data_IF_594739139343
#
_entry.id   IF_594739139343
#
_cell.length_a   1.000
_cell.length_b   1.000
_cell.length_c   1.000
_cell.angle_alpha   90.00
_cell.angle_beta   90.00
_cell.angle_gamma   90.00
#
_symmetry.space_group_name_H-M   'P 1'
#
loop_
_entity.id
_entity.type
_entity.pdbx_description
1 polymer ?
#
# COMPACT_ATOMS: atom_id res chain seq x y z
N UNK A 1 -12.50 15.74 -22.03
CA UNK A 1 -11.04 15.75 -21.47
C UNK A 1 -10.77 16.60 -20.22
N UNK A 2 -10.41 15.71 -19.75
CA UNK A 2 -10.24 16.34 -18.34
C UNK A 2 -8.35 17.31 -18.12
N UNK A 3 -8.22 18.15 -17.49
CA UNK A 3 -7.11 18.71 -16.85
C UNK A 3 -6.69 18.29 -15.82
N UNK A 4 -7.58 17.05 -15.01
CA UNK A 4 -7.38 16.65 -13.26
C UNK A 4 -6.79 15.37 -13.78
N UNK A 5 -6.07 14.43 -12.89
CA UNK A 5 -5.79 13.39 -13.12
C UNK A 5 -5.22 12.92 -11.44
N UNK A 6 -5.75 11.79 -11.22
CA UNK A 6 -4.70 11.47 -10.42
C UNK A 6 -3.30 11.28 -10.37
N UNK A 7 -2.37 11.99 -8.70
CA UNK A 7 -1.39 11.39 -9.18
C UNK A 7 -0.56 10.51 -7.92
N UNK A 8 -1.28 10.87 -7.14
CA UNK A 8 -0.44 9.99 -5.96
C UNK A 8 -1.62 9.53 -5.05
N UNK A 9 -1.43 8.89 -3.93
CA UNK A 9 -1.71 7.73 -2.81
C UNK A 9 -1.05 8.37 -1.94
N UNK A 10 -0.76 9.01 -0.51
CA UNK A 10 -0.32 9.67 0.02
C UNK A 10 -0.52 8.70 1.67
N UNK A 11 0.25 8.54 2.48
CA UNK A 11 0.41 7.36 3.69
C UNK A 11 1.44 8.86 4.37
N UNK A 12 0.44 9.11 5.54
CA UNK A 12 1.13 9.49 6.94
C UNK A 12 2.20 8.61 7.95
N UNK A 13 2.77 8.56 7.83
CA UNK A 13 3.51 8.54 8.95
C UNK A 13 4.58 8.95 9.76
N UNK A 14 5.21 9.01 11.05
CA UNK A 14 5.71 9.31 11.88
C UNK A 14 7.51 9.16 11.17
N UNK A 15 7.68 7.68 10.83
CA UNK A 15 8.60 7.21 10.66
C UNK A 15 8.77 6.91 9.04
N UNK A 16 8.89 8.00 8.62
CA UNK A 16 8.53 8.19 6.87
C UNK A 16 9.74 7.17 6.27
N UNK A 17 10.85 6.77 6.81
CA UNK A 17 12.13 6.13 6.21
C UNK A 17 11.68 4.36 6.31
N UNK A 18 10.84 3.93 7.27
CA UNK A 18 10.56 3.24 7.85
C UNK A 18 9.16 2.37 7.06
N UNK A 19 8.41 3.06 6.85
CA UNK A 19 7.19 3.09 6.04
C UNK A 19 7.47 2.91 4.26
N UNK A 20 8.69 4.07 4.05
CA UNK A 20 8.38 4.17 2.42
C UNK A 20 9.16 2.80 2.24
N UNK A 21 10.29 1.99 3.06
CA UNK A 21 11.06 0.95 3.07
C UNK A 21 10.17 -0.60 2.67
N UNK A 22 9.28 -0.40 3.26
CA UNK A 22 8.23 -1.62 3.26
C UNK A 22 7.29 -1.48 2.40
N UNK A 23 7.16 -0.30 1.98
CA UNK A 23 5.99 -0.09 0.35
C UNK A 23 7.10 -0.45 -0.42
N UNK A 24 8.18 0.20 -0.58
CA UNK A 24 9.57 -0.04 -1.77
C UNK A 24 9.82 -1.75 -2.05
N UNK A 25 9.74 -2.33 -1.09
CA UNK A 25 10.05 -3.54 -0.68
C UNK A 25 8.74 -4.39 -1.48
N UNK A 26 7.30 -4.37 -0.60
CA UNK A 26 6.73 -4.46 -1.26
C UNK A 26 6.16 -4.47 -2.56
N UNK A 27 6.29 -3.71 -3.08
CA UNK A 27 5.56 -3.23 -4.58
C UNK A 27 6.87 -3.28 -5.53
N UNK A 28 8.01 -3.61 -5.28
CA UNK A 28 9.61 -3.71 -5.74
C UNK A 28 9.84 -2.13 -6.24
N UNK A 29 9.43 -1.07 -5.64
CA UNK A 29 9.66 0.01 -7.00
C UNK A 29 10.76 1.02 -6.09
N UNK A 30 11.18 1.90 -6.45
CA UNK A 30 12.25 2.76 -6.37
C UNK A 30 12.18 4.17 -5.89
N UNK A 31 12.47 4.54 -5.11
CA UNK A 31 12.11 5.94 -5.29
C UNK A 31 12.49 7.20 -6.08
N UNK A 32 11.15 7.80 -5.71
CA UNK A 32 11.40 8.57 -7.32
C UNK A 32 11.83 10.21 -7.03
N UNK A 33 11.67 10.03 -5.85
CA UNK A 33 12.04 12.43 -4.97
C UNK A 33 11.68 11.98 -3.90
N UNK A 34 12.44 12.92 -3.43
CA UNK A 34 12.44 12.86 -2.26
C UNK A 34 12.90 14.76 -1.93
N UNK A 35 12.18 14.98 -0.33
CA UNK A 35 12.82 16.58 0.34
C UNK A 35 12.07 16.33 1.56
N UNK A 36 12.70 16.78 2.48
CA UNK A 36 12.09 16.89 4.11
C UNK A 36 11.20 16.16 4.19
N UNK A 37 10.78 15.30 5.16
CA UNK A 37 9.55 15.03 5.53
C UNK A 37 8.68 14.00 4.18
N UNK A 38 8.94 14.05 3.12
CA UNK A 38 8.39 13.59 2.35
C UNK A 38 8.96 12.80 1.21
N UNK A 39 8.25 11.59 0.72
CA UNK A 39 9.12 10.85 0.05
C UNK A 39 8.49 9.92 -1.31
N UNK A 40 8.48 10.24 -2.07
CA UNK A 40 7.68 10.15 -3.41
C UNK A 40 8.07 8.68 -4.26
N UNK A 41 7.43 7.54 -4.05
CA UNK A 41 7.92 6.30 -5.15
C UNK A 41 7.42 6.24 -6.29
N UNK A 42 8.18 5.56 -6.78
CA UNK A 42 8.04 5.18 -8.11
C UNK A 42 6.31 4.29 -8.38
N UNK A 43 6.64 4.37 -9.95
CA UNK A 43 4.97 3.84 -9.81
C UNK A 43 5.00 2.32 -10.40
N UNK A 44 4.52 1.27 -10.70
CA UNK A 44 4.47 -0.27 -10.56
C UNK A 44 4.19 -0.05 -12.47
N UNK A 45 4.82 -0.98 -12.92
CA UNK A 45 4.63 -0.66 -14.52
C UNK A 45 2.98 -1.30 -14.40
N UNK A 46 2.51 -0.12 -15.22
CA UNK A 46 0.98 0.11 -15.95
C UNK A 46 0.17 0.46 -14.64
N UNK A 47 0.98 1.03 -13.52
CA UNK A 47 0.02 1.64 -12.69
C UNK A 47 0.00 3.38 -13.09
N UNK A 48 -1.40 3.93 -12.42
CA UNK A 48 -1.74 5.20 -13.05
C UNK A 48 -1.60 6.23 -11.72
N UNK A 49 -1.01 5.78 -11.04
CA UNK A 49 -0.86 6.42 -9.39
C UNK A 49 0.75 5.75 -8.65
N UNK A 50 0.99 6.30 -7.86
CA UNK A 50 2.30 6.00 -7.23
C UNK A 50 1.71 6.51 -5.52
N UNK A 51 2.56 5.94 -5.12
CA UNK A 51 2.71 6.13 -3.36
C UNK A 51 3.42 6.88 -3.01
N UNK A 52 2.91 7.69 -2.13
CA UNK A 52 3.98 8.75 -1.11
C UNK A 52 4.27 8.44 0.04
N UNK A 53 4.85 9.15 1.15
CA UNK A 53 4.83 9.16 1.92
C UNK A 53 5.35 10.54 2.87
N UNK A 54 4.63 11.09 3.70
CA UNK A 54 4.82 12.32 4.50
C UNK A 54 4.80 11.86 5.99
N UNK A 55 5.65 12.80 6.49
CA UNK A 55 5.87 12.69 8.00
C UNK A 55 4.53 13.97 8.68
N UNK A 56 4.10 13.34 9.75
CA UNK A 56 3.19 13.66 10.53
C UNK A 56 3.56 13.42 11.72
N UNK A 57 3.42 14.03 12.62
CA UNK A 57 3.47 14.25 14.47
C UNK A 57 2.92 13.09 14.86
N UNK A 58 1.77 12.97 14.54
CA UNK A 58 0.48 12.39 14.83
C UNK A 58 -0.21 12.02 14.13
N UNK A 59 0.31 11.02 13.68
CA UNK A 59 -1.14 10.22 12.10
C UNK A 59 -2.19 9.73 13.01
N UNK A 60 -3.27 9.87 12.04
CA UNK A 60 -4.49 9.47 13.01
C UNK A 60 -4.62 7.89 12.95
N UNK A 61 -5.33 7.14 14.16
CA UNK A 61 -5.11 5.89 14.78
C UNK A 61 -6.75 5.40 14.21
N UNK A 62 -6.47 3.89 13.92
CA UNK A 62 -6.90 2.68 13.49
C UNK A 62 -7.43 3.13 11.73
N UNK A 63 -8.18 2.83 12.08
CA UNK A 63 -8.92 2.09 10.19
C UNK A 63 -9.54 3.71 9.77
N UNK A 64 -8.69 3.94 8.07
CA UNK A 64 -8.92 5.37 7.22
C UNK A 64 -10.38 4.77 6.61
N UNK A 65 -10.86 6.16 6.41
CA UNK A 65 -11.65 6.16 5.25
C UNK A 65 -11.85 5.50 3.93
N UNK A 66 -10.67 5.53 3.32
CA UNK A 66 -9.94 4.86 2.48
C UNK A 66 -8.80 3.94 2.61
N UNK A 67 -8.83 2.89 2.02
CA UNK A 67 -7.92 1.84 1.90
C UNK A 67 -7.52 1.91 0.74
N UNK A 68 -6.18 0.80 0.73
CA UNK A 68 -5.52 0.27 -0.98
C UNK A 68 -5.95 -0.90 -1.08
N UNK A 69 -6.67 -1.19 -2.10
CA UNK A 69 -6.56 -2.89 -2.36
C UNK A 69 -5.64 -3.06 -3.71
N UNK A 70 -4.95 -4.53 -3.65
CA UNK A 70 -4.35 -4.46 -4.64
C UNK A 70 -4.65 -6.36 -4.87
N UNK A 71 -4.49 -6.31 -5.84
CA UNK A 71 -4.43 -7.95 -6.42
C UNK A 71 -3.12 -8.45 -6.40
N UNK A 72 -3.46 -9.93 -5.91
CA UNK A 72 -1.66 -11.02 -6.22
C UNK A 72 -2.16 -12.22 -6.48
N UNK A 73 -1.49 -12.60 -7.43
CA UNK A 73 -1.55 -14.32 -7.78
C UNK A 73 -1.08 -15.19 -7.14
N UNK A 74 -0.99 -14.78 -6.51
CA UNK A 74 -0.15 -15.21 -5.19
C UNK A 74 -0.14 -14.65 -3.60
N UNK A 75 -1.45 -15.15 -3.28
CA UNK A 75 -1.77 -14.30 -2.06
C UNK A 75 -1.35 -14.61 -0.83
N UNK A 76 -1.07 -16.10 -0.59
CA UNK A 76 -0.09 -16.75 0.35
C UNK A 76 1.38 -16.53 0.45
N UNK A 77 1.83 -16.34 -0.72
CA UNK A 77 3.57 -15.68 -1.15
C UNK A 77 3.52 -14.16 -0.59
N UNK A 78 2.15 -13.38 -0.87
CA UNK A 78 2.41 -12.01 -0.19
C UNK A 78 1.97 -11.95 0.95
N UNK A 79 1.36 -12.42 1.39
CA UNK A 79 0.88 -12.71 2.94
C UNK A 79 2.37 -12.93 3.83
N UNK A 80 3.38 -13.90 3.33
CA UNK A 80 4.73 -14.51 3.91
C UNK A 80 5.29 -12.72 3.86
N UNK A 81 5.18 -12.26 2.54
CA UNK A 81 6.09 -11.18 2.49
C UNK A 81 6.13 -9.94 2.91
N UNK A 82 4.85 -9.47 3.12
CA UNK A 82 3.99 -8.46 4.09
C UNK A 82 4.57 -9.05 5.36
N UNK A 83 4.17 -9.89 6.21
CA UNK A 83 4.90 -10.32 7.45
C UNK A 83 6.18 -10.34 7.85
N UNK A 84 7.21 -10.90 7.04
CA UNK A 84 8.65 -10.58 6.86
C UNK A 84 9.42 -8.80 6.91
N UNK A 85 8.58 -8.35 6.02
CA UNK A 85 8.69 -6.72 5.79
C UNK A 85 8.18 -5.53 6.93
N UNK A 86 7.64 -6.18 8.08
CA UNK A 86 7.19 -6.03 9.11
C UNK A 86 5.92 -5.24 8.82
N UNK A 87 5.31 -6.02 8.44
CA UNK A 87 3.59 -6.03 8.15
C UNK A 87 2.83 -6.96 9.02
N UNK A 88 1.32 -6.76 9.15
CA UNK A 88 0.44 -7.46 10.35
C UNK A 88 -0.85 -7.56 9.33
N UNK A 89 -1.15 -9.25 9.55
CA UNK A 89 -2.26 -9.68 8.73
C UNK A 89 -3.39 -9.40 9.91
N UNK A 90 -4.65 -8.49 9.44
CA UNK A 90 -5.63 -8.68 10.99
C UNK A 90 -6.83 -8.85 10.81
N UNK A 91 -7.64 -9.27 9.13
CA UNK A 91 -8.40 -9.72 8.96
C UNK A 91 -9.13 -10.84 7.58
N UNK A 92 -9.40 -11.57 7.76
CA UNK A 92 -9.77 -12.57 6.24
C UNK A 92 -11.24 -12.11 5.93
N UNK A 93 -11.73 -11.95 5.02
CA UNK A 93 -13.12 -12.05 4.47
C UNK A 93 -13.20 -12.82 2.54
N UNK A 94 -14.68 -13.38 3.22
CA UNK A 94 -15.07 -13.80 1.84
C UNK A 94 -16.62 -13.60 1.48
N UNK A 95 -16.92 -13.40 0.14
CA UNK A 95 -18.31 -13.01 -0.34
C UNK A 95 -17.98 -13.38 -1.43
N UNK A 96 -19.18 -14.70 -1.78
CA UNK A 96 -19.32 -15.49 -2.73
C UNK A 96 -17.97 -15.47 -3.60
N UNK A 97 -17.26 -16.67 -2.99
CA UNK A 97 -16.06 -17.01 -3.58
C UNK A 97 -14.91 -15.85 -3.40
N UNK A 98 -15.32 -14.62 -3.01
CA UNK A 98 -14.44 -13.59 -3.49
C UNK A 98 -13.74 -13.73 -2.02
N UNK A 99 -11.89 -13.75 -1.92
CA UNK A 99 -11.32 -14.16 -0.65
C UNK A 99 -10.79 -12.78 -1.05
N UNK A 100 -10.08 -11.67 0.42
CA UNK A 100 -9.09 -10.85 0.69
C UNK A 100 -8.89 -11.39 2.20
N UNK A 101 -8.04 -10.68 2.39
CA UNK A 101 -7.55 -10.03 3.82
C UNK A 101 -6.90 -9.01 3.54
N UNK A 102 -6.77 -8.02 5.17
CA UNK A 102 -6.98 -6.91 5.47
C UNK A 102 -5.57 -6.81 6.34
N UNK A 103 -4.66 -6.22 5.80
CA UNK A 103 -3.13 -6.21 6.88
C UNK A 103 -2.51 -4.79 6.96
N UNK A 104 -1.83 -4.60 7.55
CA UNK A 104 -1.71 -3.51 8.06
C UNK A 104 -0.21 -3.02 7.74
N UNK A 105 0.24 -2.09 7.52
CA UNK A 105 1.91 -1.95 7.28
C UNK A 105 2.42 -1.47 8.80
N UNK A 106 4.12 -1.24 9.16
CA UNK A 106 4.43 -0.97 10.43
C UNK A 106 3.66 0.21 11.11
N UNK A 107 3.42 1.12 10.61
CA UNK A 107 2.80 2.28 11.41
C UNK A 107 0.80 2.20 11.37
N UNK A 108 0.41 0.78 11.21
CA UNK A 108 -1.12 0.45 11.30
C UNK A 108 -1.67 1.02 10.04
N UNK A 109 -1.14 1.41 9.06
CA UNK A 109 -1.83 1.93 7.67
C UNK A 109 -2.55 0.47 6.69
N UNK A 110 -4.12 0.19 6.80
CA UNK A 110 -4.83 -0.65 6.55
C UNK A 110 -4.82 -0.64 4.37
N UNK A 111 -4.47 -1.96 4.39
CA UNK A 111 -4.70 -2.24 3.08
C UNK A 111 -5.15 -3.96 3.04
N UNK A 112 -5.79 -4.01 1.38
CA UNK A 112 -6.27 -5.07 1.44
C UNK A 112 -5.31 -5.96 0.37
N UNK A 113 -5.40 -7.66 0.32
CA UNK A 113 -5.19 -8.19 -0.83
C UNK A 113 -5.82 -8.82 -0.90
N UNK A 114 -6.28 -9.43 -2.60
CA UNK A 114 -7.22 -10.39 -3.04
C UNK A 114 -6.25 -11.26 -3.65
N UNK A 115 -6.93 -12.12 -3.96
CA UNK A 115 -6.55 -13.36 -4.50
C UNK A 115 -6.92 -13.19 -6.12
N UNK A 116 -6.11 -12.27 -7.10
CA UNK A 116 -7.04 -12.21 -8.03
C UNK A 116 -5.64 -11.78 -8.96
N UNK A 117 -5.80 -12.03 -10.58
CA UNK A 117 -4.86 -12.07 -11.35
C UNK A 117 -4.70 -9.55 -11.28
N UNK A 118 -3.59 -9.58 -11.12
CA UNK A 118 -3.10 -8.04 -10.70
C UNK A 118 -3.89 -6.83 -12.12
N UNK A 119 -3.51 -7.71 -13.52
CA UNK A 119 -4.01 -7.16 -14.26
C UNK A 119 -5.73 -7.19 -15.12
N UNK A 120 -5.97 -7.90 -13.94
CA UNK A 120 -7.36 -7.95 -14.14
C UNK A 120 -8.52 -7.41 -12.81
N UNK A 121 -7.75 -7.35 -11.90
CA UNK A 121 -8.13 -6.67 -10.90
C UNK A 121 -8.24 -5.14 -11.00
N UNK A 122 -9.09 -4.68 -10.97
CA UNK A 122 -9.97 -3.08 -11.16
C UNK A 122 -11.25 -2.72 -10.66
#
# INVERSE_FOLDING_TARGET
MTTLKMAAVVINACDVERVADFWKSLLEVGERRRVPGFVWLERQHGASVSLAVQHVDDPTEGRNRLHLDFGSSDAAATAGRITDLGGEELERHEIHGFHWTVFADPEGNEFCIAQADPDEYA
#
